data_IF_449473366732
#
_entry.id   IF_449473366732
#
_cell.length_a   1.000
_cell.length_b   1.000
_cell.length_c   1.000
_cell.angle_alpha   90.00
_cell.angle_beta   90.00
_cell.angle_gamma   90.00
#
_symmetry.space_group_name_H-M   'P 1'
#
loop_
_entity.id
_entity.type
_entity.pdbx_description
1 polymer ?
#
# COMPACT_ATOMS: atom_id res chain seq x y z
N UNK A 1 -30.17 -30.73 -13.98
CA UNK A 1 -28.83 -31.40 -14.05
C UNK A 1 -27.58 -30.56 -14.96
N UNK A 2 -27.18 -29.69 -13.99
CA UNK A 2 -26.26 -28.40 -14.55
C UNK A 2 -25.12 -29.18 -14.73
N UNK A 3 -24.71 -29.59 -16.11
CA UNK A 3 -22.98 -29.95 -16.63
C UNK A 3 -22.51 -28.60 -16.27
N UNK A 4 -21.71 -28.84 -15.28
CA UNK A 4 -20.44 -27.58 -14.99
C UNK A 4 -19.05 -28.10 -15.85
N UNK A 5 -18.88 -27.58 -17.21
CA UNK A 5 -18.30 -27.54 -18.08
C UNK A 5 -16.68 -27.35 -17.36
N UNK A 6 -15.70 -28.25 -16.74
CA UNK A 6 -14.64 -27.40 -16.01
C UNK A 6 -13.91 -27.54 -17.23
N UNK A 7 -13.82 -26.34 -17.71
CA UNK A 7 -12.51 -26.10 -18.72
C UNK A 7 -11.38 -25.91 -17.90
N UNK A 8 -10.45 -27.09 -18.71
CA UNK A 8 -9.22 -27.63 -18.60
C UNK A 8 -8.29 -26.23 -18.75
N UNK A 9 -8.06 -25.45 -17.55
CA UNK A 9 -6.99 -24.46 -17.47
C UNK A 9 -5.92 -24.32 -18.55
N UNK A 10 -5.42 -23.91 -19.46
CA UNK A 10 -4.23 -23.83 -19.84
C UNK A 10 -2.51 -23.59 -19.00
N UNK A 11 -1.70 -24.56 -19.21
CA UNK A 11 -0.49 -24.13 -18.27
C UNK A 11 0.80 -23.40 -18.96
N UNK A 12 1.19 -22.79 -18.80
CA UNK A 12 2.12 -21.78 -19.14
C UNK A 12 3.37 -21.99 -18.51
N UNK A 13 4.36 -22.18 -18.98
CA UNK A 13 5.45 -22.27 -18.48
C UNK A 13 6.72 -21.08 -18.61
N UNK A 14 6.87 -20.13 -17.44
CA UNK A 14 7.66 -19.28 -17.34
C UNK A 14 8.83 -18.97 -17.12
N UNK A 15 9.76 -18.59 -17.36
CA UNK A 15 10.98 -18.16 -16.36
C UNK A 15 10.41 -17.49 -15.42
N UNK A 16 9.86 -15.94 -15.15
CA UNK A 16 9.43 -15.38 -13.85
C UNK A 16 8.06 -14.82 -14.35
N UNK A 17 6.99 -15.14 -13.19
CA UNK A 17 6.18 -14.71 -12.95
C UNK A 17 6.20 -13.62 -11.60
N UNK A 18 5.72 -12.53 -11.92
CA UNK A 18 5.60 -11.14 -10.63
C UNK A 18 3.75 -11.06 -10.71
N UNK A 19 3.45 -11.27 -9.41
CA UNK A 19 2.41 -10.79 -9.05
C UNK A 19 2.12 -9.67 -8.06
N UNK A 20 1.46 -8.66 -8.99
CA UNK A 20 1.09 -7.66 -8.85
C UNK A 20 1.67 -6.24 -10.05
N UNK A 21 0.98 -5.52 -10.31
CA UNK A 21 1.56 -4.23 -10.95
C UNK A 21 1.32 -3.09 -10.59
N UNK A 22 1.94 -2.91 -8.98
CA UNK A 22 2.34 -1.58 -8.39
C UNK A 22 3.81 -1.41 -9.01
N UNK A 23 4.58 -0.32 -8.28
CA UNK A 23 5.42 0.25 -9.12
C UNK A 23 6.43 -0.70 -8.63
N UNK A 24 6.43 -1.74 -6.88
CA UNK A 24 7.69 -2.80 -7.44
C UNK A 24 7.71 -3.79 -8.12
N UNK A 25 6.27 -4.40 -8.63
CA UNK A 25 6.31 -4.98 -9.72
C UNK A 25 6.78 -4.34 -11.10
N UNK A 26 6.18 -3.42 -11.39
CA UNK A 26 6.46 -2.88 -13.10
C UNK A 26 7.63 -2.35 -13.00
N UNK A 27 8.72 -2.69 -11.81
CA UNK A 27 9.64 -1.83 -11.82
C UNK A 27 10.78 -3.16 -11.77
N UNK A 28 10.38 -4.25 -11.13
CA UNK A 28 10.62 -5.63 -11.36
C UNK A 28 10.89 -6.44 -12.54
N UNK A 29 9.38 -6.32 -13.35
CA UNK A 29 9.19 -6.50 -15.10
C UNK A 29 10.67 -5.83 -15.93
N UNK A 30 10.31 -4.38 -15.55
CA UNK A 30 11.46 -3.65 -16.79
C UNK A 30 12.46 -4.16 -15.97
N UNK A 31 13.51 -4.44 -15.06
CA UNK A 31 14.52 -4.86 -14.62
C UNK A 31 14.82 -6.89 -15.26
N UNK A 32 13.70 -7.45 -14.94
CA UNK A 32 13.49 -8.58 -15.50
C UNK A 32 13.74 -9.03 -17.22
N UNK A 33 12.96 -7.96 -17.63
CA UNK A 33 13.15 -7.95 -19.33
C UNK A 33 14.00 -7.49 -19.73
N UNK A 34 15.04 -6.41 -19.34
CA UNK A 34 15.92 -5.96 -19.66
C UNK A 34 17.50 -7.06 -19.52
N UNK A 35 17.19 -7.91 -18.31
CA UNK A 35 18.01 -9.37 -18.18
C UNK A 35 17.81 -10.64 -18.74
N UNK A 36 16.67 -10.10 -20.19
CA UNK A 36 16.67 -11.39 -21.19
C UNK A 36 15.24 -12.63 -20.57
N UNK A 37 14.74 -12.35 -19.06
CA UNK A 37 14.21 -13.51 -18.57
C UNK A 37 12.81 -13.58 -19.03
N UNK A 38 11.63 -12.93 -20.20
CA UNK A 38 10.57 -12.55 -20.55
C UNK A 38 9.49 -12.75 -19.24
N UNK A 39 9.54 -11.70 -18.35
CA UNK A 39 8.53 -11.65 -17.27
C UNK A 39 7.21 -11.48 -17.78
N UNK A 40 6.22 -12.26 -16.89
CA UNK A 40 4.77 -11.77 -17.04
C UNK A 40 4.58 -11.13 -15.75
N UNK A 41 3.74 -10.16 -15.45
CA UNK A 41 2.98 -9.71 -14.71
C UNK A 41 1.81 -9.04 -14.59
N UNK A 42 1.00 -10.53 -13.28
CA UNK A 42 -0.46 -10.99 -13.14
C UNK A 42 -1.11 -9.47 -12.45
N UNK A 43 -2.24 -9.13 -12.74
CA UNK A 43 -2.59 -8.18 -12.13
C UNK A 43 -4.31 -8.00 -11.98
N UNK A 44 -4.80 -8.57 -10.94
CA UNK A 44 -6.31 -8.86 -10.41
C UNK A 44 -6.96 -7.37 -11.34
N UNK A 45 -6.73 -6.44 -11.34
CA UNK A 45 -7.06 -4.96 -11.12
C UNK A 45 -6.90 -4.05 -12.58
N UNK A 46 -6.38 -2.70 -11.89
CA UNK A 46 -6.12 -1.50 -12.66
C UNK A 46 -4.58 -1.84 -12.36
N UNK A 47 -3.03 -1.42 -12.88
CA UNK A 47 -2.37 -1.29 -13.05
C UNK A 47 -2.05 0.01 -12.49
N UNK A 48 -0.77 0.10 -11.58
CA UNK A 48 -0.52 0.82 -11.01
C UNK A 48 -0.49 0.83 -9.26
N UNK A 49 -1.64 -0.12 -8.78
CA UNK A 49 -1.74 -0.47 -7.32
C UNK A 49 -2.15 1.03 -6.67
N UNK A 50 -1.79 1.30 -5.59
CA UNK A 50 -2.18 2.57 -4.53
C UNK A 50 -1.79 3.68 -5.29
N UNK A 51 -0.92 3.23 -6.19
CA UNK A 51 -0.41 5.31 -6.86
C UNK A 51 -1.49 5.41 -7.43
N UNK A 52 -1.63 4.41 -8.02
CA UNK A 52 -3.12 5.24 -9.35
C UNK A 52 -4.05 5.75 -8.56
N UNK A 53 -3.96 5.56 -7.08
CA UNK A 53 -5.36 6.20 -6.94
C UNK A 53 -4.98 7.72 -6.03
N UNK A 54 -4.10 8.02 -5.98
CA UNK A 54 -3.78 9.18 -5.34
C UNK A 54 -3.37 10.25 -6.28
N UNK A 55 -4.11 11.34 -5.62
CA UNK A 55 -4.35 12.76 -6.16
C UNK A 55 -3.17 13.44 -6.87
N UNK A 56 -1.95 13.27 -6.19
CA UNK A 56 -0.70 14.05 -6.62
C UNK A 56 0.61 13.48 -5.66
N UNK A 57 1.41 13.46 -6.36
CA UNK A 57 3.30 12.74 -6.13
C UNK A 57 3.87 14.02 -6.13
N UNK A 58 4.22 14.34 -5.13
CA UNK A 58 5.41 15.25 -5.34
C UNK A 58 6.73 14.79 -4.97
N UNK A 59 6.97 13.49 -3.82
CA UNK A 59 8.27 12.81 -3.68
C UNK A 59 8.59 11.76 -4.31
N UNK A 60 8.31 11.86 -5.98
CA UNK A 60 9.18 10.57 -6.22
C UNK A 60 10.01 11.35 -7.15
N UNK A 61 11.07 10.94 -7.12
CA UNK A 61 12.48 12.35 -8.18
C UNK A 61 12.22 11.70 -9.44
N UNK A 62 12.65 12.91 -10.41
CA UNK A 62 12.35 13.31 -11.43
C UNK A 62 10.93 13.84 -11.39
N UNK A 63 9.96 14.42 -10.71
CA UNK A 63 9.02 14.97 -10.63
C UNK A 63 8.70 15.73 -9.58
N UNK A 64 8.50 17.06 -10.18
CA UNK A 64 8.31 18.07 -8.77
C UNK A 64 6.96 17.95 -7.95
N UNK A 65 5.95 17.40 -9.66
CA UNK A 65 4.64 17.06 -9.22
C UNK A 65 3.85 16.41 -10.17
N UNK A 66 3.19 15.47 -10.21
CA UNK A 66 2.93 14.34 -10.96
C UNK A 66 1.08 13.65 -10.48
N UNK A 67 0.06 13.31 -11.21
CA UNK A 67 -0.72 12.54 -10.84
C UNK A 67 -0.24 11.08 -10.43
N UNK A 68 -0.82 10.18 -9.89
CA UNK A 68 -0.32 8.95 -8.91
C UNK A 68 -0.83 8.17 -10.60
N UNK A 69 -1.97 8.68 -11.20
CA UNK A 69 -2.46 7.65 -12.59
C UNK A 69 -1.60 8.02 -13.42
N UNK A 70 -0.87 8.93 -13.69
CA UNK A 70 0.50 9.62 -14.88
C UNK A 70 1.17 8.80 -13.91
N UNK A 71 1.91 9.02 -13.10
CA UNK A 71 3.10 8.34 -12.82
C UNK A 71 3.06 6.66 -12.77
N UNK A 72 1.76 6.49 -13.14
CA UNK A 72 1.49 4.55 -13.16
C UNK A 72 1.36 4.07 -14.83
N UNK A 73 0.49 5.37 -15.46
CA UNK A 73 0.84 5.39 -16.78
C UNK A 73 2.09 5.10 -17.48
N UNK A 74 2.97 6.05 -17.28
CA UNK A 74 4.16 5.96 -17.60
C UNK A 74 5.20 4.69 -17.18
N UNK A 75 5.39 4.59 -15.77
CA UNK A 75 5.81 3.11 -15.72
C UNK A 75 5.17 2.31 -16.31
N UNK A 76 4.01 1.67 -16.95
CA UNK A 76 3.29 1.08 -16.68
C UNK A 76 3.85 0.55 -18.78
N UNK A 77 3.96 1.76 -19.56
CA UNK A 77 4.32 2.07 -20.92
C UNK A 77 5.98 1.90 -21.08
N UNK A 78 6.41 1.98 -19.93
CA UNK A 78 7.93 1.75 -19.47
C UNK A 78 7.83 0.38 -19.78
N UNK A 79 7.71 -0.19 -19.17
CA UNK A 79 7.38 -2.14 -18.92
C UNK A 79 6.93 -2.45 -20.40
N UNK A 80 5.74 -2.33 -21.00
CA UNK A 80 5.32 -2.52 -22.34
C UNK A 80 6.39 -1.65 -23.45
N UNK A 81 7.21 -0.86 -22.98
CA UNK A 81 8.12 -0.82 -24.65
C UNK A 81 9.07 -1.78 -24.41
N UNK A 82 8.91 -2.64 -23.20
CA UNK A 82 10.61 -3.71 -22.92
C UNK A 82 9.92 -5.05 -23.11
N UNK A 83 8.50 -4.61 -24.31
CA UNK A 83 7.35 -6.63 -24.36
C UNK A 83 6.98 -6.86 -23.16
N UNK A 84 6.93 -6.50 -22.18
CA UNK A 84 6.52 -7.37 -20.57
C UNK A 84 4.61 -7.63 -21.23
N UNK A 85 4.52 -8.42 -20.87
CA UNK A 85 3.40 -8.82 -20.98
C UNK A 85 2.91 -8.45 -19.41
N UNK A 86 1.38 -7.91 -19.91
CA UNK A 86 0.80 -7.52 -18.25
C UNK A 86 -0.28 -8.25 -18.73
N UNK A 87 -1.20 -9.35 -17.95
CA UNK A 87 -2.40 -10.00 -17.75
C UNK A 87 -2.93 -9.23 -16.78
N UNK A 88 -4.33 -8.66 -17.35
CA UNK A 88 -4.95 -7.85 -16.55
C UNK A 88 -6.12 -8.34 -16.22
N UNK A 89 -6.89 -8.54 -14.72
CA UNK A 89 -8.10 -9.08 -14.60
C UNK A 89 -8.21 -10.12 -14.78
N UNK A 90 -6.94 -11.13 -14.60
CA UNK A 90 -7.24 -12.91 -14.26
C UNK A 90 -7.02 -12.85 -13.26
N UNK A 91 -7.70 -12.91 -12.36
CA UNK A 91 -7.78 -13.04 -11.08
C UNK A 91 -6.99 -14.53 -10.37
N UNK A 92 -5.95 -14.47 -9.43
CA UNK A 92 -4.91 -15.80 -8.86
C UNK A 92 -6.04 -16.14 -7.71
N UNK A 93 -6.89 -17.53 -8.38
CA UNK A 93 -7.24 -18.24 -7.31
C UNK A 93 -6.47 -19.15 -6.33
N UNK A 94 -5.11 -19.41 -6.74
CA UNK A 94 -4.29 -19.97 -5.49
C UNK A 94 -3.02 -19.82 -6.44
N UNK A 95 -1.78 -19.71 -5.18
CA UNK A 95 -0.27 -20.12 -5.03
C UNK A 95 0.14 -21.25 -4.34
N UNK A 96 0.75 -21.99 -5.22
CA UNK A 96 1.40 -23.09 -4.54
C UNK A 96 2.98 -23.41 -4.60
N UNK A 97 3.46 -22.92 -3.85
CA UNK A 97 5.07 -22.19 -3.47
C UNK A 97 5.52 -23.25 -2.45
N UNK A 98 6.91 -23.79 -3.42
CA UNK A 98 7.89 -24.76 -2.43
C UNK A 98 9.35 -24.73 -3.06
N UNK A 99 9.90 -24.97 -2.80
CA UNK A 99 11.48 -25.33 -3.34
C UNK A 99 11.73 -26.04 -5.02
N UNK A 100 10.61 -26.93 -4.37
CA UNK A 100 10.78 -27.77 -5.76
C UNK A 100 9.67 -27.22 -6.72
N UNK A 101 8.83 -27.18 -6.85
CA UNK A 101 7.49 -26.36 -7.22
C UNK A 101 7.00 -25.36 -7.10
N UNK A 102 6.69 -24.39 -8.33
CA UNK A 102 6.13 -23.16 -7.75
C UNK A 102 5.05 -23.43 -9.21
N UNK A 103 3.31 -22.85 -8.50
CA UNK A 103 2.79 -22.75 -9.80
C UNK A 103 1.53 -21.58 -9.43
N UNK A 104 1.01 -20.62 -10.06
CA UNK A 104 0.51 -19.43 -10.09
C UNK A 104 -0.91 -20.21 -10.65
N UNK A 105 -2.43 -20.31 -9.78
CA UNK A 105 -3.07 -20.63 -10.53
C UNK A 105 -3.99 -19.27 -10.80
N UNK A 106 -4.70 -19.17 -11.63
CA UNK A 106 -5.81 -17.70 -12.32
C UNK A 106 -6.41 -18.51 -12.47
N UNK A 107 -8.22 -17.20 -12.77
CA UNK A 107 -9.62 -18.10 -13.30
C UNK A 107 -9.30 -18.83 -14.52
N UNK A 108 -8.57 -18.40 -15.54
CA UNK A 108 -8.48 -18.80 -16.84
C UNK A 108 -6.96 -19.35 -17.20
N UNK A 109 -6.25 -19.39 -16.39
CA UNK A 109 -4.68 -20.38 -16.75
C UNK A 109 -4.49 -20.74 -15.54
N UNK A 110 -3.00 -21.36 -15.73
CA UNK A 110 -2.04 -21.91 -14.54
C UNK A 110 -0.46 -21.78 -15.00
N UNK A 111 -0.38 -21.04 -14.78
CA UNK A 111 1.60 -20.33 -14.73
C UNK A 111 2.38 -21.09 -14.15
N UNK A 112 3.39 -22.30 -14.67
CA UNK A 112 4.23 -22.56 -13.72
C UNK A 112 6.22 -22.22 -14.21
N UNK A 113 6.58 -21.04 -12.99
CA UNK A 113 7.91 -20.56 -13.25
C UNK A 113 8.61 -21.26 -12.64
N UNK A 114 9.49 -20.66 -13.05
CA UNK A 114 11.20 -21.28 -11.95
C UNK A 114 11.05 -20.22 -11.23
N UNK A 115 10.67 -19.25 -11.20
CA UNK A 115 10.87 -17.88 -9.76
C UNK A 115 9.95 -16.87 -9.93
N UNK A 116 9.17 -16.04 -8.82
CA UNK A 116 8.03 -16.00 -8.28
C UNK A 116 8.43 -14.67 -7.39
N UNK A 117 8.00 -13.53 -8.32
CA UNK A 117 8.17 -12.13 -7.21
C UNK A 117 6.52 -11.76 -6.77
N UNK A 118 6.68 -11.40 -5.37
CA UNK A 118 5.41 -11.43 -4.84
C UNK A 118 5.66 -9.71 -4.63
N UNK A 119 4.59 -8.84 -5.43
CA UNK A 119 4.69 -7.39 -5.27
C UNK A 119 3.33 -6.69 -5.17
N UNK A 120 2.08 -7.73 -4.66
CA UNK A 120 0.71 -7.49 -4.37
C UNK A 120 0.74 -6.06 -3.04
N UNK A 121 1.86 -6.05 -2.83
CA UNK A 121 1.55 -4.83 -1.97
C UNK A 121 0.83 -4.58 -0.73
N UNK A 122 0.54 -3.76 0.11
CA UNK A 122 -0.43 -3.35 1.51
C UNK A 122 -1.77 -2.74 0.74
N UNK A 123 -2.38 -2.26 1.88
CA UNK A 123 -3.49 -1.44 1.75
C UNK A 123 -3.85 -1.13 3.26
N UNK A 124 -4.28 0.28 3.26
CA UNK A 124 -4.21 1.25 4.64
C UNK A 124 -5.65 0.12 5.19
N UNK A 125 -5.78 0.27 6.52
CA UNK A 125 -6.88 -0.53 7.12
C UNK A 125 -8.09 0.77 7.48
N UNK A 126 -9.07 0.57 6.93
CA UNK A 126 -10.09 1.70 6.80
C UNK A 126 -10.63 2.00 8.24
N UNK A 127 -11.04 2.56 7.73
CA UNK A 127 -11.55 3.87 9.43
C UNK A 127 -12.86 3.40 9.72
N UNK A 128 -13.86 2.86 8.83
CA UNK A 128 -15.11 2.73 9.28
C UNK A 128 -16.23 3.81 9.37
N UNK A 129 -15.52 4.74 9.21
CA UNK A 129 -16.41 5.76 9.25
C UNK A 129 -17.53 5.70 8.25
N UNK A 130 -18.78 6.61 8.25
CA UNK A 130 -19.62 6.55 6.80
C UNK A 130 -18.93 6.90 6.08
N UNK A 131 -18.72 8.58 5.84
CA UNK A 131 -18.21 9.39 4.81
C UNK A 131 -16.45 8.73 4.42
N UNK A 132 -16.24 7.54 4.50
CA UNK A 132 -14.77 7.67 4.27
C UNK A 132 -14.34 7.54 2.86
N UNK A 133 -15.49 6.93 2.40
CA UNK A 133 -15.58 6.45 0.92
C UNK A 133 -15.42 8.04 0.01
N UNK A 134 -16.15 8.83 0.25
CA UNK A 134 -16.34 10.30 -0.03
C UNK A 134 -15.30 11.41 -0.13
N UNK A 135 -14.49 11.36 1.37
CA UNK A 135 -13.66 12.50 1.49
C UNK A 135 -12.25 11.76 1.28
N UNK A 136 -11.97 10.07 0.85
CA UNK A 136 -10.81 9.85 0.72
C UNK A 136 -10.11 10.48 -0.60
N UNK A 137 -8.87 11.05 -0.12
CA UNK A 137 -8.50 12.29 -1.19
C UNK A 137 -8.91 13.33 -1.05
N UNK A 138 -9.90 13.87 -0.61
CA UNK A 138 -10.58 14.75 -0.11
C UNK A 138 -10.37 15.52 1.45
N UNK A 139 -9.90 15.08 2.16
CA UNK A 139 -9.59 15.32 3.24
C UNK A 139 -9.43 14.07 4.44
N UNK A 140 -9.52 12.57 3.88
CA UNK A 140 -8.86 11.59 4.41
C UNK A 140 -7.93 10.96 3.48
N UNK A 141 -6.67 11.22 4.43
CA UNK A 141 -5.38 10.63 3.75
C UNK A 141 -4.73 9.44 5.06
N UNK A 142 -3.62 8.52 4.37
CA UNK A 142 -3.31 7.71 5.18
C UNK A 142 -1.86 7.60 4.82
N UNK A 143 -1.35 8.79 4.45
CA UNK A 143 0.36 9.24 3.95
C UNK A 143 0.39 11.11 4.38
N UNK A 144 1.55 11.44 5.40
CA UNK A 144 1.31 12.74 5.45
C UNK A 144 2.76 13.31 4.83
N UNK A 145 3.47 12.57 5.01
CA UNK A 145 4.63 12.31 3.90
C UNK A 145 4.50 13.09 2.24
N UNK A 146 2.90 12.28 1.74
CA UNK A 146 2.43 12.36 0.70
C UNK A 146 1.77 13.71 0.47
N UNK A 147 0.66 13.81 1.55
CA UNK A 147 -0.29 14.86 1.32
C UNK A 147 -0.33 16.18 2.19
N UNK A 148 0.33 15.93 3.11
CA UNK A 148 0.67 16.79 4.24
C UNK A 148 1.11 18.35 4.20
N UNK A 149 1.50 18.24 3.14
CA UNK A 149 1.79 19.83 2.32
C UNK A 149 1.16 20.24 2.23
N UNK A 150 -0.01 19.91 1.31
CA UNK A 150 -1.75 20.76 1.17
C UNK A 150 -2.33 21.13 2.02
N UNK A 151 -1.91 20.65 3.39
CA UNK A 151 -2.41 21.56 4.66
C UNK A 151 -2.25 21.98 5.20
N UNK A 152 -0.85 23.04 4.66
CA UNK A 152 0.28 24.07 5.66
C UNK A 152 -1.13 24.94 5.86
N UNK A 153 -0.61 25.52 7.13
CA UNK A 153 -1.05 26.29 7.97
C UNK A 153 -2.49 26.31 8.19
N UNK A 154 -3.24 25.02 8.23
CA UNK A 154 -4.56 24.14 8.55
C UNK A 154 -4.44 22.92 9.64
N UNK A 155 -5.72 23.41 10.33
CA UNK A 155 -6.30 22.33 11.11
C UNK A 155 -5.88 21.23 10.62
N UNK A 156 -5.38 19.95 11.26
CA UNK A 156 -5.48 18.50 10.45
C UNK A 156 -5.59 17.35 11.86
N UNK A 157 -6.35 16.38 11.70
CA UNK A 157 -6.21 15.02 12.63
C UNK A 157 -5.53 14.01 12.65
N UNK A 158 -5.13 13.33 13.27
CA UNK A 158 -4.14 12.11 13.39
C UNK A 158 -4.74 11.45 14.19
N UNK A 159 -5.64 10.38 13.26
CA UNK A 159 -5.81 9.49 13.96
C UNK A 159 -4.87 7.84 14.24
N UNK A 160 -4.86 7.26 14.81
CA UNK A 160 -3.67 6.46 15.22
C UNK A 160 -3.71 6.11 16.81
N UNK A 161 -2.53 5.05 17.19
CA UNK A 161 -1.83 4.91 18.82
C UNK A 161 -0.68 4.19 18.97
N UNK A 162 -0.35 3.71 17.66
CA UNK A 162 1.29 3.48 17.58
C UNK A 162 2.28 4.74 17.26
N UNK A 163 3.37 4.17 17.24
CA UNK A 163 4.47 5.18 16.72
C UNK A 163 4.35 5.47 15.72
N UNK A 164 4.17 5.30 14.31
CA UNK A 164 3.77 5.61 13.31
C UNK A 164 2.97 6.84 13.07
N UNK A 165 1.55 6.85 13.82
CA UNK A 165 0.57 7.87 14.55
C UNK A 165 1.15 8.77 15.49
N UNK A 166 1.89 8.54 15.98
CA UNK A 166 2.93 9.89 16.75
C UNK A 166 4.19 10.64 15.88
N UNK A 167 4.82 9.50 15.32
CA UNK A 167 5.74 10.11 14.07
C UNK A 167 5.35 11.30 13.32
N UNK A 168 4.04 10.46 12.47
CA UNK A 168 3.33 11.41 11.32
C UNK A 168 2.58 12.65 11.70
N UNK A 169 2.14 13.09 13.22
CA UNK A 169 1.66 13.70 14.11
C UNK A 169 2.93 15.35 14.03
N UNK A 170 4.20 14.39 14.41
CA UNK A 170 5.67 15.71 14.68
C UNK A 170 5.78 16.07 13.46
N UNK A 171 5.72 14.77 12.42
CA UNK A 171 5.93 15.60 10.97
C UNK A 171 4.72 16.60 10.63
N UNK A 172 3.68 16.56 10.55
CA UNK A 172 2.80 17.53 10.18
C UNK A 172 2.57 18.69 11.39
N UNK A 173 3.42 18.73 12.63
CA UNK A 173 2.94 19.96 13.21
C UNK A 173 4.35 20.74 13.02
N UNK A 174 5.62 21.04 12.18
CA UNK A 174 5.85 21.29 11.26
C UNK A 174 5.41 22.40 9.90
N UNK A 175 3.70 21.63 9.52
CA UNK A 175 3.52 22.24 8.61
C UNK A 175 2.19 22.65 8.40
N UNK A 176 1.21 21.92 9.31
CA UNK A 176 -0.35 22.33 9.88
C UNK A 176 -0.08 23.74 10.81
N UNK A 177 -1.39 24.35 10.98
CA UNK A 177 -1.30 25.25 12.17
C UNK A 177 -1.54 24.60 13.31
N UNK A 178 -2.47 23.73 13.30
CA UNK A 178 -2.28 22.55 14.89
C UNK A 178 -2.76 20.96 14.27
N UNK A 179 -1.90 20.28 14.84
CA UNK A 179 -2.48 18.77 15.06
C UNK A 179 -3.60 18.45 15.97
N UNK A 180 -4.34 17.71 15.42
CA UNK A 180 -5.05 17.38 17.19
C UNK A 180 -4.90 15.32 16.50
N UNK A 181 -4.44 14.77 17.70
CA UNK A 181 -4.37 13.50 18.06
C UNK A 181 -5.53 12.65 18.52
N UNK A 182 -6.14 11.80 17.57
CA UNK A 182 -7.37 11.48 17.92
C UNK A 182 -7.30 9.93 18.38
N UNK A 183 -7.36 9.66 19.51
CA UNK A 183 -6.87 8.41 20.27
C UNK A 183 -7.84 7.90 21.19
N UNK A 184 -8.87 6.65 20.68
CA UNK A 184 -9.53 5.89 21.30
C UNK A 184 -9.29 5.15 23.03
N UNK A 185 -7.80 4.91 22.64
CA UNK A 185 -8.10 4.46 24.19
C UNK A 185 -7.26 5.54 24.88
N UNK A 186 -6.86 5.15 26.31
CA UNK A 186 -6.28 6.34 27.38
C UNK A 186 -4.41 6.05 27.45
N UNK A 187 -4.42 5.61 26.45
CA UNK A 187 -2.57 5.52 26.29
C UNK A 187 -2.25 4.89 24.83
N UNK A 188 -1.03 5.26 23.94
CA UNK A 188 -0.54 4.94 23.27
C UNK A 188 0.44 3.21 23.44
N UNK A 189 0.43 2.63 22.24
CA UNK A 189 1.38 1.88 22.16
C UNK A 189 2.51 2.40 21.28
N UNK A 190 3.23 3.52 21.72
CA UNK A 190 4.25 4.36 20.90
C UNK A 190 5.40 4.21 21.66
N UNK A 191 6.66 4.51 21.09
CA UNK A 191 8.05 4.90 22.37
C UNK A 191 8.06 5.83 23.03
N UNK A 192 8.17 5.72 23.52
CA UNK A 192 8.34 6.50 25.16
C UNK A 192 8.58 7.86 24.50
N UNK A 193 9.46 8.39 23.89
CA UNK A 193 10.37 8.96 23.30
C UNK A 193 9.96 10.22 22.33
N UNK A 194 8.94 9.41 21.31
CA UNK A 194 8.44 10.49 20.69
C UNK A 194 7.02 10.71 21.33
N UNK A 195 7.06 9.77 22.00
CA UNK A 195 5.68 10.39 22.20
C UNK A 195 5.65 11.58 23.70
N UNK A 196 6.55 11.49 24.10
CA UNK A 196 7.04 12.69 25.27
C UNK A 196 7.34 14.15 24.62
N UNK A 197 7.99 13.51 23.40
CA UNK A 197 7.70 14.89 22.77
C UNK A 197 6.67 15.20 21.63
N UNK A 198 5.98 14.36 21.52
CA UNK A 198 4.46 15.17 20.62
C UNK A 198 3.94 15.89 22.05
N UNK A 199 3.70 14.93 23.29
CA UNK A 199 3.04 15.84 24.40
C UNK A 199 3.52 17.40 24.29
N UNK A 200 5.14 17.20 24.50
CA UNK A 200 5.41 18.86 24.67
C UNK A 200 5.77 19.61 23.34
N UNK A 201 5.65 19.51 21.97
CA UNK A 201 4.86 19.90 20.98
C UNK A 201 3.76 21.10 21.04
N UNK A 202 3.62 22.54 21.17
CA UNK A 202 3.12 23.48 21.17
C UNK A 202 1.37 23.15 20.64
N UNK A 203 1.99 23.13 19.16
CA UNK A 203 0.46 22.75 18.17
C UNK A 203 -0.03 21.11 17.75
N UNK A 204 0.37 20.62 18.78
CA UNK A 204 -0.25 19.23 18.70
C UNK A 204 -1.02 19.13 19.99
N UNK A 205 -2.48 18.29 20.14
CA UNK A 205 -3.25 18.81 21.10
C UNK A 205 -3.63 17.09 20.69
N UNK A 206 -3.67 16.44 21.95
CA UNK A 206 -4.02 15.01 22.17
C UNK A 206 -5.28 14.65 23.04
N UNK A 207 -5.99 14.00 21.82
CA UNK A 207 -7.70 13.34 22.28
C UNK A 207 -7.42 11.81 22.91
N UNK A 208 -7.50 11.58 23.98
CA UNK A 208 -7.45 10.85 24.67
C UNK A 208 -8.82 10.13 25.26
N UNK A 209 -9.17 8.50 24.67
CA UNK A 209 -10.68 8.14 25.04
C UNK A 209 -11.66 8.92 24.05
N UNK A 210 -11.08 8.90 22.61
CA UNK A 210 -11.81 9.96 21.62
C UNK A 210 -11.82 9.00 20.53
N UNK A 211 -12.74 8.01 19.90
CA UNK A 211 -12.97 7.71 18.81
C UNK A 211 -13.54 8.65 17.48
N UNK A 212 -13.10 8.03 16.60
CA UNK A 212 -13.60 9.52 14.97
C UNK A 212 -15.10 8.41 14.87
N UNK A 213 -16.02 9.06 15.02
CA UNK A 213 -16.90 8.24 14.43
C UNK A 213 -17.97 8.82 13.03
N UNK A 214 -17.53 10.13 12.79
CA UNK A 214 -17.85 10.51 11.11
C UNK A 214 -16.64 11.66 10.24
N UNK A 215 -16.90 11.87 9.56
CA UNK A 215 -16.20 13.40 8.90
C UNK A 215 -17.53 13.75 8.26
N UNK A 216 -17.23 15.14 8.09
CA UNK A 216 -18.27 15.62 7.21
C UNK A 216 -17.72 16.93 6.41
N UNK A 217 -18.56 17.50 6.12
CA UNK A 217 -18.15 18.78 5.55
C UNK A 217 -19.86 19.88 5.55
N UNK A 218 -19.72 21.29 6.36
CA UNK A 218 -20.89 22.14 7.03
C UNK A 218 -21.45 22.48 5.77
N UNK A 219 -21.58 22.27 4.37
CA UNK A 219 -22.24 22.82 3.70
C UNK A 219 -23.10 21.64 3.06
N UNK A 220 -22.98 20.54 3.51
CA UNK A 220 -23.86 19.30 3.34
C UNK A 220 -25.48 19.97 3.55
N UNK A 221 -25.94 20.79 4.24
CA UNK A 221 -27.15 21.21 5.02
C UNK A 221 -27.59 22.19 4.50
N UNK A 222 -26.97 23.07 3.34
CA UNK A 222 -27.42 23.97 2.15
C UNK A 222 -27.58 23.93 0.96
N UNK A 223 -28.92 23.29 0.57
CA UNK A 223 -29.22 23.49 -1.19
C UNK A 223 -27.74 22.69 -2.30
N UNK A 224 -27.52 21.85 -2.34
CA UNK A 224 -26.96 20.93 -3.61
C UNK A 224 -26.07 21.19 -3.91
N UNK A 225 -25.12 21.98 -3.37
CA UNK A 225 -23.78 21.89 -3.68
C UNK A 225 -22.59 22.12 -2.31
N UNK A 226 -22.94 20.70 -1.93
CA UNK A 226 -21.97 20.03 -1.03
C UNK A 226 -20.62 20.61 -0.99
N UNK A 227 -19.78 21.36 -0.71
CA UNK A 227 -18.35 21.60 -0.51
C UNK A 227 -17.58 19.99 -1.01
N UNK A 228 -16.71 19.44 -1.85
CA UNK A 228 -16.01 18.31 -1.96
C UNK A 228 -15.25 17.85 -1.16
N UNK A 229 -14.96 18.60 -0.14
CA UNK A 229 -13.25 18.64 0.88
C UNK A 229 -13.93 19.03 2.31
N UNK A 230 -13.49 17.82 2.89
CA UNK A 230 -13.83 18.09 4.42
C UNK A 230 -13.26 18.84 5.11
N UNK A 231 -14.42 19.11 6.33
CA UNK A 231 -14.15 20.64 7.53
C UNK A 231 -14.50 20.10 8.43
N UNK A 232 -15.01 19.14 8.85
CA UNK A 232 -14.55 18.83 10.38
C UNK A 232 -15.27 17.01 10.78
N UNK A 233 -14.64 16.73 12.03
CA UNK A 233 -14.55 15.52 12.42
C UNK A 233 -15.61 15.79 13.23
N UNK A 234 -16.74 14.29 13.17
CA UNK A 234 -17.74 14.11 14.94
C UNK A 234 -16.54 13.49 15.38
N UNK A 235 -16.32 13.54 16.90
CA UNK A 235 -16.05 12.53 17.50
C UNK A 235 -16.79 12.46 18.83
N UNK A 236 -16.41 11.00 19.29
CA UNK A 236 -17.21 10.72 20.56
C UNK A 236 -16.26 10.33 21.55
N UNK A 237 -16.76 10.87 22.33
CA UNK A 237 -15.85 10.29 23.89
C UNK A 237 -16.20 8.90 24.40
N UNK A 238 -14.90 8.16 24.43
CA UNK A 238 -15.17 6.75 24.92
C UNK A 238 -16.12 6.38 25.77
N UNK A 239 -16.18 7.20 26.94
CA UNK A 239 -16.41 7.18 28.44
C UNK A 239 -17.77 7.41 29.06
N UNK A 240 -17.80 8.49 28.06
CA UNK A 240 -19.27 9.46 28.46
C UNK A 240 -20.41 9.26 27.00
N UNK A 241 -19.54 8.76 25.91
CA UNK A 241 -20.19 8.76 24.62
C UNK A 241 -21.07 10.19 24.07
N UNK A 242 -20.34 11.16 24.53
CA UNK A 242 -20.68 12.77 24.03
C UNK A 242 -19.78 12.64 22.89
N UNK A 243 -20.85 13.03 21.78
CA UNK A 243 -20.21 13.81 20.88
C UNK A 243 -20.25 15.08 20.30
N UNK A 244 -19.11 15.09 19.82
CA UNK A 244 -18.42 16.30 18.87
C UNK A 244 -18.12 17.05 18.06
N UNK A 245 -18.29 17.92 17.48
CA UNK A 245 -17.78 18.21 16.10
C UNK A 245 -16.44 18.85 16.87
N UNK A 246 -15.52 18.66 15.54
CA UNK A 246 -14.23 19.39 15.43
C UNK A 246 -13.68 20.17 14.30
N UNK A 247 -13.72 21.04 13.86
CA UNK A 247 -13.18 22.08 13.00
C UNK A 247 -11.79 21.60 12.77
N UNK A 248 -11.31 20.56 11.41
CA UNK A 248 -10.35 20.60 10.73
C UNK A 248 -10.45 20.44 9.39
N UNK A 249 -9.49 20.70 8.41
CA UNK A 249 -9.41 20.18 7.09
C UNK A 249 -9.01 19.10 6.57
N UNK A 250 -8.41 18.02 7.35
CA UNK A 250 -7.58 16.92 6.90
C UNK A 250 -7.69 15.72 8.26
N UNK A 251 -8.29 14.55 7.70
CA UNK A 251 -7.72 13.09 8.91
C UNK A 251 -6.62 12.38 8.11
N UNK A 252 -5.63 11.80 8.74
CA UNK A 252 -4.35 11.27 8.64
C UNK A 252 -4.69 10.12 9.43
N UNK A 253 -4.99 8.97 8.37
CA UNK A 253 -5.10 8.15 9.52
C UNK A 253 -3.92 7.16 9.44
N UNK A 254 -3.71 6.72 10.31
CA UNK A 254 -3.01 5.34 11.05
C UNK A 254 -3.18 4.21 12.23
N UNK A 255 -4.29 3.85 11.29
CA UNK A 255 -4.63 2.29 12.41
C UNK A 255 -4.18 1.25 11.86
N UNK A 256 -3.18 1.66 11.01
CA UNK A 256 -2.37 0.10 10.43
C UNK A 256 -2.50 0.04 8.75
N UNK A 257 -1.93 -0.51 8.43
CA UNK A 257 -2.16 -1.61 6.87
C UNK A 257 -2.35 -2.91 7.06
N UNK A 258 -2.63 -3.30 5.99
CA UNK A 258 -2.93 -4.97 5.49
C UNK A 258 -1.96 -5.08 4.44
N UNK A 259 -0.98 -6.02 3.82
CA UNK A 259 -0.49 -6.62 3.38
C UNK A 259 -1.55 -7.58 2.68
N UNK A 260 -1.61 -8.10 1.23
CA UNK A 260 -2.13 -9.11 0.53
C UNK A 260 -1.50 -10.13 0.16
N UNK A 261 -1.80 -10.63 1.20
CA UNK A 261 -1.20 -12.19 1.45
C UNK A 261 -1.93 -13.01 1.52
N UNK A 262 -3.02 -12.98 1.47
CA UNK A 262 -4.35 -14.03 1.58
C UNK A 262 -4.02 -15.47 1.11
N UNK A 263 -3.78 -15.08 -0.11
CA UNK A 263 -3.38 -16.27 -1.04
C UNK A 263 -2.00 -17.56 -0.98
N UNK A 264 -0.98 -16.39 0.06
CA UNK A 264 -0.08 -16.58 0.29
C UNK A 264 0.67 -17.88 1.50
N UNK A 265 -0.58 -17.85 2.53
CA UNK A 265 -0.53 -18.13 3.64
C UNK A 265 -0.38 -19.77 3.60
N UNK A 266 0.68 -19.79 4.29
CA UNK A 266 1.29 -21.63 4.94
C UNK A 266 1.71 -21.71 3.88
N UNK A 267 1.91 -20.73 2.38
CA UNK A 267 3.43 -20.72 1.69
C UNK A 267 4.77 -20.45 1.85
N UNK A 268 4.61 -18.85 2.28
CA UNK A 268 5.84 -18.85 2.50
C UNK A 268 5.65 -17.60 4.05
N UNK A 269 7.13 -17.66 4.78
CA UNK A 269 7.19 -16.98 6.02
C UNK A 269 6.78 -15.65 6.56
N UNK A 270 5.41 -15.11 7.03
CA UNK A 270 5.38 -13.76 7.68
C UNK A 270 5.34 -13.68 9.21
N UNK A 271 5.47 -12.10 9.09
CA UNK A 271 5.56 -11.58 10.36
C UNK A 271 4.48 -11.64 11.23
N UNK A 272 4.41 -11.04 12.38
CA UNK A 272 2.99 -11.31 13.00
C UNK A 272 2.33 -10.27 12.57
N UNK A 273 2.22 -9.53 12.14
CA UNK A 273 1.11 -8.38 11.57
C UNK A 273 0.93 -9.01 9.83
N UNK A 274 1.44 -9.98 9.55
CA UNK A 274 0.98 -10.79 8.09
C UNK A 274 1.68 -10.13 6.67
N UNK A 275 2.86 -9.49 6.97
CA UNK A 275 3.89 -9.19 6.03
C UNK A 275 4.61 -10.17 5.93
N UNK A 276 5.46 -10.66 4.76
CA UNK A 276 6.52 -11.43 4.06
C UNK A 276 7.89 -11.23 4.48
N UNK A 277 8.32 -12.06 5.52
CA UNK A 277 10.02 -11.87 5.80
C UNK A 277 10.87 -11.87 4.53
N UNK A 278 11.26 -10.98 4.34
CA UNK A 278 12.40 -11.33 3.19
C UNK A 278 13.58 -10.05 3.32
N UNK A 279 14.69 -10.77 3.02
CA UNK A 279 15.90 -9.90 3.38
C UNK A 279 16.52 -8.19 2.80
N UNK A 280 17.27 -8.29 2.30
CA UNK A 280 17.69 -7.02 1.68
C UNK A 280 17.86 -7.51 0.54
N UNK A 281 18.11 -8.93 -0.22
CA UNK A 281 17.96 -9.22 -1.35
C UNK A 281 16.62 -9.85 -1.98
N UNK A 282 15.75 -9.47 -0.89
CA UNK A 282 14.15 -9.92 -1.23
C UNK A 282 14.03 -11.53 -1.38
N UNK A 283 14.83 -12.04 -0.97
CA UNK A 283 14.48 -13.76 -0.67
C UNK A 283 13.57 -14.20 0.71
N UNK A 284 12.14 -14.91 0.09
CA UNK A 284 11.53 -15.28 1.36
C UNK A 284 11.94 -16.45 1.94
N UNK A 285 11.27 -17.40 2.75
CA UNK A 285 11.34 -18.32 3.02
C UNK A 285 11.52 -19.78 1.89
N UNK A 286 10.76 -19.74 1.01
CA UNK A 286 10.97 -20.23 -0.03
C UNK A 286 11.81 -20.08 -1.08
N UNK A 287 13.02 -21.34 -1.63
CA UNK A 287 13.32 -20.75 -2.94
C UNK A 287 13.08 -20.61 -3.90
N UNK A 288 13.65 -19.31 -4.79
CA UNK A 288 13.16 -18.80 -5.89
C UNK A 288 11.96 -18.29 -6.05
N UNK A 289 11.34 -17.45 -4.29
CA UNK A 289 10.00 -16.66 -4.34
C UNK A 289 10.79 -15.50 -3.61
N UNK A 290 10.66 -14.60 -4.45
CA UNK A 290 11.05 -13.09 -3.64
C UNK A 290 9.78 -12.12 -3.31
N UNK A 291 9.98 -11.03 -2.38
CA UNK A 291 8.99 -10.36 -2.07
C UNK A 291 9.67 -8.72 -2.20
N UNK A 292 8.79 -7.75 -2.98
CA UNK A 292 8.80 -7.09 -3.34
C UNK A 292 7.93 -5.69 -2.71
N UNK A 293 8.28 -4.39 -2.13
CA UNK A 293 7.50 -3.54 -2.23
C UNK A 293 6.87 -3.79 -0.86
N UNK A 294 5.77 -2.91 -0.58
CA UNK A 294 5.14 -2.65 0.48
C UNK A 294 4.29 -3.66 1.58
N UNK A 295 3.96 -5.35 0.78
CA UNK A 295 3.66 -6.36 0.77
C UNK A 295 5.10 -7.23 2.34
N UNK A 296 6.23 -6.86 2.01
CA UNK A 296 7.73 -6.88 2.59
C UNK A 296 7.32 -6.50 4.42
N UNK A 297 7.78 -6.92 4.81
CA UNK A 297 8.26 -6.64 6.30
C UNK A 297 9.82 -5.39 6.06
N UNK A 298 9.24 -4.18 6.03
CA UNK A 298 9.79 -3.54 6.03
C UNK A 298 9.58 -1.91 6.98
N UNK A 299 10.55 -1.28 6.98
CA UNK A 299 10.04 0.64 8.01
C UNK A 299 9.32 1.35 7.21
N UNK A 300 9.67 1.99 5.94
CA UNK A 300 9.29 2.60 5.02
C UNK A 300 8.36 2.55 4.10
N UNK A 301 7.29 2.74 3.86
CA UNK A 301 6.23 1.95 2.71
C UNK A 301 5.99 3.38 1.58
N UNK A 302 7.14 3.66 0.58
CA UNK A 302 7.32 4.82 -0.35
C UNK A 302 7.49 4.70 -1.65
N UNK A 303 6.62 5.19 -2.79
CA UNK A 303 6.61 4.51 -4.07
C UNK A 303 8.53 4.57 -4.10
N UNK A 304 8.96 5.05 -4.40
CA UNK A 304 10.89 5.06 -4.66
C UNK A 304 11.66 4.02 -3.90
N UNK A 305 11.24 3.58 -2.42
CA UNK A 305 11.54 2.23 -1.91
C UNK A 305 10.86 0.68 -2.16
N UNK A 306 9.71 1.21 -2.81
CA UNK A 306 8.62 0.30 -3.64
C UNK A 306 10.02 -0.15 -5.07
N UNK A 307 9.99 0.70 -5.60
CA UNK A 307 10.40 0.81 -6.98
C UNK A 307 12.37 -0.48 -6.64
N UNK A 308 12.99 0.22 -5.54
CA UNK A 308 13.95 -0.03 -5.46
C UNK A 308 14.21 -1.93 -4.88
N UNK A 309 13.48 -1.97 -4.32
CA UNK A 309 13.11 -3.51 -3.72
C UNK A 309 12.12 -4.34 -5.37
N UNK A 310 11.92 -3.65 -6.22
CA UNK A 310 11.35 -4.26 -7.44
C UNK A 310 12.92 -4.62 -8.57
N UNK A 311 13.60 -3.57 -8.56
CA UNK A 311 14.91 -3.70 -9.14
C UNK A 311 15.51 -5.00 -8.53
N UNK A 312 15.74 -4.98 -7.27
CA UNK A 312 16.76 -5.68 -6.23
C UNK A 312 16.04 -7.35 -6.50
N UNK A 313 15.01 -7.69 -6.26
CA UNK A 313 14.26 -8.71 -6.74
C UNK A 313 14.27 -9.41 -7.76
N UNK A 314 14.46 -8.53 -8.77
CA UNK A 314 14.68 -8.91 -10.22
C UNK A 314 15.96 -9.40 -9.95
N UNK A 315 17.02 -8.62 -10.06
CA UNK A 315 18.36 -8.96 -9.98
C UNK A 315 18.60 -10.31 -9.37
N UNK A 316 17.58 -10.27 -7.65
CA UNK A 316 18.12 -11.56 -7.17
C UNK A 316 17.33 -12.84 -7.89
N UNK A 317 16.23 -12.43 -8.70
CA UNK A 317 15.54 -13.81 -9.45
C UNK A 317 16.02 -14.06 -10.43
N UNK A 318 17.17 -13.41 -11.12
CA UNK A 318 18.09 -13.52 -12.20
C UNK A 318 18.88 -14.43 -12.08
N UNK A 319 20.19 -14.24 -10.56
CA UNK A 319 20.76 -15.12 -10.27
C UNK A 319 20.25 -16.37 -10.45
N UNK A 320 18.76 -16.66 -9.12
CA UNK A 320 18.71 -17.89 -9.08
C UNK A 320 18.39 -18.72 -10.66
N UNK A 321 17.63 -18.01 -11.63
CA UNK A 321 17.13 -18.68 -12.54
C UNK A 321 18.19 -19.32 -13.28
N UNK A 322 19.35 -18.43 -13.47
CA UNK A 322 20.87 -18.70 -14.04
C UNK A 322 21.26 -19.94 -13.38
N UNK A 323 21.00 -19.89 -11.92
CA UNK A 323 21.75 -21.03 -10.81
C UNK A 323 21.15 -22.31 -11.71
N UNK A 324 20.02 -21.95 -11.75
CA UNK A 324 18.62 -23.23 -12.25
C UNK A 324 19.03 -23.78 -13.35
N UNK A 325 19.16 -23.14 -14.33
CA UNK A 325 19.42 -23.49 -15.70
C UNK A 325 21.12 -23.69 -16.41
N UNK A 326 21.48 -23.53 -15.56
CA UNK A 326 23.11 -23.33 -15.88
C UNK A 326 23.74 -22.68 -16.89
N UNK A 327 23.14 -21.68 -17.08
CA UNK A 327 23.75 -20.62 -17.79
C UNK A 327 24.15 -19.66 -17.02
N UNK A 328 25.60 -19.95 -17.00
CA UNK A 328 26.76 -18.97 -16.33
C UNK A 328 26.73 -17.59 -17.39
#
# INVERSE_FOLDING_TARGET
>A
MHIVFIMEKKIIEKKLVIVGAGPAGLTAAIYAARAGLDPIVLEKGLVGGQVAVSSIVENYPGYTSISGAELSAKMREHAQSLDVEIDEFDAIERAELSDSAKRIITESKIYEPTAVIIATGAVPKPLLVRNEARFRGKGIHYCALCDGAAYKGKTVGVVGGGSAAVEEALYLSNIAEKVIMIRRKSSFHAEKAILERAERTSNIEILYNTDLIDVGNSADGSSGSGGDFLDYALVADTLTLEERKIPLSAVFTYIGSAPRTELLRGSVELDRYGYIEAGDDMRTSVEGVFAAGDVRTKKYRQIVTAVSDGAVAALSAEKYIMQKTGKN
#
